data_IF_367857973709
#
_entry.id   IF_367857973709
#
_cell.length_a   1.000
_cell.length_b   1.000
_cell.length_c   1.000
_cell.angle_alpha   90.00
_cell.angle_beta   90.00
_cell.angle_gamma   90.00
#
_symmetry.space_group_name_H-M   'P 1'
#
loop_
_entity.id
_entity.type
_entity.pdbx_description
1 polymer ?
#
# COMPACT_ATOMS: atom_id res chain seq x y z
N UNK A 1 14.72 3.59 0.64
CA UNK A 1 14.01 2.08 0.92
C UNK A 1 14.99 1.07 1.66
N UNK A 2 14.04 0.37 2.48
CA UNK A 2 14.65 -0.17 4.21
C UNK A 2 16.18 -1.28 3.69
N UNK A 3 15.76 -2.09 2.72
CA UNK A 3 17.24 -2.77 2.24
C UNK A 3 18.43 -1.75 2.32
N UNK A 4 18.27 -0.88 1.32
CA UNK A 4 19.66 0.28 1.02
C UNK A 4 19.72 0.76 2.36
N UNK A 5 18.97 1.66 3.42
CA UNK A 5 19.32 1.86 4.45
C UNK A 5 19.80 0.93 5.39
N UNK A 6 19.63 -0.07 5.43
CA UNK A 6 20.46 -1.64 6.08
C UNK A 6 21.63 -1.56 6.16
N UNK A 7 22.34 -0.65 4.61
CA UNK A 7 23.17 -0.90 4.23
C UNK A 7 24.09 -2.24 3.28
N UNK A 8 23.17 -2.72 2.39
CA UNK A 8 22.83 -3.48 1.45
C UNK A 8 23.78 -4.87 2.33
N UNK A 9 23.43 -5.73 3.43
CA UNK A 9 24.18 -6.65 3.88
C UNK A 9 24.07 -7.87 2.74
N UNK A 10 24.86 -8.58 2.78
CA UNK A 10 25.18 -10.36 2.18
C UNK A 10 24.01 -11.01 2.96
N UNK A 11 24.06 -10.84 4.40
CA UNK A 11 22.85 -11.80 4.64
C UNK A 11 21.94 -10.96 5.84
N UNK A 12 20.91 -11.12 5.67
CA UNK A 12 19.69 -10.35 6.86
C UNK A 12 20.02 -10.64 8.14
N UNK A 13 20.08 -10.27 9.57
CA UNK A 13 19.57 -10.56 10.51
C UNK A 13 18.47 -11.39 10.92
N UNK A 14 17.91 -11.98 11.44
CA UNK A 14 16.43 -12.12 11.88
C UNK A 14 15.60 -11.17 11.67
N UNK A 15 15.91 -9.89 12.57
CA UNK A 15 15.72 -8.71 13.01
C UNK A 15 15.63 -7.66 11.43
N UNK A 16 16.52 -7.63 10.48
CA UNK A 16 16.33 -7.33 9.33
C UNK A 16 14.94 -8.20 8.42
N UNK A 17 15.12 -9.54 8.88
CA UNK A 17 14.29 -10.07 7.72
C UNK A 17 13.15 -9.84 8.24
N UNK A 18 12.43 -9.44 9.52
CA UNK A 18 11.29 -9.17 10.20
C UNK A 18 11.13 -8.07 9.77
N UNK A 19 11.57 -6.93 9.45
CA UNK A 19 11.38 -5.73 9.30
C UNK A 19 11.37 -5.63 7.49
N UNK A 20 11.95 -6.18 6.78
CA UNK A 20 11.44 -6.01 5.47
C UNK A 20 10.14 -6.69 5.18
N UNK A 21 9.84 -8.00 5.74
CA UNK A 21 8.34 -8.54 5.77
C UNK A 21 7.33 -7.81 6.12
N UNK A 22 7.98 -6.68 6.49
CA UNK A 22 6.99 -5.92 7.74
C UNK A 22 6.12 -4.45 6.93
N UNK A 23 7.28 -4.00 5.77
CA UNK A 23 6.76 -3.12 5.21
C UNK A 23 6.28 -3.72 3.38
N UNK A 24 6.40 -4.90 3.53
CA UNK A 24 5.77 -5.52 2.13
C UNK A 24 4.48 -6.36 2.52
N UNK A 25 3.76 -5.84 3.72
CA UNK A 25 2.58 -6.70 3.53
C UNK A 25 0.99 -6.37 2.73
N UNK A 26 1.42 -5.26 2.47
CA UNK A 26 0.35 -4.93 1.26
C UNK A 26 -0.92 -4.62 2.40
N UNK A 27 -1.51 -3.72 3.24
CA UNK A 27 -2.05 -3.61 3.94
C UNK A 27 -3.24 -2.42 3.11
N UNK A 28 -4.25 -2.88 3.21
CA UNK A 28 -5.06 -1.80 2.07
C UNK A 28 -5.50 -0.70 3.18
N UNK A 29 -5.85 0.47 2.22
CA UNK A 29 -6.17 1.83 2.80
C UNK A 29 -7.63 1.77 2.07
N UNK A 30 -8.24 1.67 3.42
CA UNK A 30 -10.16 1.42 3.30
C UNK A 30 -10.54 2.98 3.27
N UNK A 31 -11.42 3.46 2.24
CA UNK A 31 -12.29 4.45 2.63
C UNK A 31 -13.57 4.31 2.25
N UNK A 32 -14.34 4.62 3.04
CA UNK A 32 -16.05 4.86 2.89
C UNK A 32 -16.46 6.00 1.29
N UNK A 33 -17.01 5.39 0.76
CA UNK A 33 -17.77 6.39 -0.61
C UNK A 33 -18.79 6.42 -0.48
N UNK A 34 -19.42 8.06 -0.55
CA UNK A 34 -21.10 8.10 -0.65
C UNK A 34 -21.32 7.56 -2.38
N UNK A 35 -21.87 6.93 -2.48
CA UNK A 35 -22.84 6.48 -3.89
C UNK A 35 -24.16 7.44 -4.14
N UNK A 36 -23.82 8.18 -4.85
CA UNK A 36 -25.30 9.03 -5.56
C UNK A 36 -26.42 8.24 -6.10
N UNK A 37 -27.54 9.24 -6.36
CA UNK A 37 -28.97 8.31 -6.38
C UNK A 37 -28.74 7.93 -7.92
N UNK A 38 -27.94 8.48 -8.66
CA UNK A 38 -27.41 7.90 -10.57
C UNK A 38 -26.53 6.55 -10.42
N UNK A 39 -26.29 6.36 -9.38
CA UNK A 39 -25.17 4.50 -9.00
C UNK A 39 -23.77 5.31 -9.18
N UNK A 40 -23.16 7.25 -9.33
CA UNK A 40 -21.94 6.98 -9.27
C UNK A 40 -21.35 7.65 -8.08
N UNK A 41 -19.85 7.67 -8.21
CA UNK A 41 -19.18 7.44 -7.01
C UNK A 41 -17.78 8.07 -7.60
N UNK A 42 -17.25 9.16 -6.64
CA UNK A 42 -15.64 9.67 -7.10
C UNK A 42 -14.87 9.85 -5.84
N UNK A 43 -13.54 9.08 -6.35
CA UNK A 43 -12.60 8.97 -5.32
C UNK A 43 -11.63 9.53 -6.14
N UNK A 44 -10.09 10.23 -5.67
CA UNK A 44 -9.28 10.96 -5.90
C UNK A 44 -8.17 10.31 -4.86
N UNK A 45 -7.25 9.76 -5.40
CA UNK A 45 -5.91 9.72 -4.92
C UNK A 45 -5.19 9.65 -5.79
N UNK A 46 -4.00 11.01 -4.28
CA UNK A 46 -2.82 11.54 -4.87
C UNK A 46 -2.08 10.54 -5.44
N UNK A 47 -1.38 10.38 -6.71
CA UNK A 47 -0.17 9.55 -6.90
C UNK A 47 1.10 9.91 -7.36
N UNK A 48 2.12 9.34 -6.81
CA UNK A 48 3.27 9.69 -7.08
C UNK A 48 3.69 8.92 -7.99
N UNK A 49 4.96 9.25 -8.52
CA UNK A 49 5.86 8.58 -9.71
C UNK A 49 5.94 7.26 -9.31
N UNK A 50 5.54 6.49 -10.62
CA UNK A 50 5.85 4.59 -10.44
C UNK A 50 4.85 4.37 -9.49
N UNK A 51 3.97 5.17 -8.55
CA UNK A 51 3.05 4.71 -7.98
C UNK A 51 1.88 3.58 -8.69
N UNK A 52 1.61 2.53 -7.96
CA UNK A 52 0.76 1.46 -8.77
C UNK A 52 -0.28 1.16 -7.69
N UNK A 53 -1.30 1.12 -8.24
CA UNK A 53 -2.70 1.06 -7.63
C UNK A 53 -3.70 -0.18 -8.07
N UNK A 54 -4.53 -1.33 -6.90
CA UNK A 54 -5.46 -1.68 -6.80
C UNK A 54 -6.14 -1.14 -6.46
N UNK A 55 -7.74 -0.81 -7.17
CA UNK A 55 -8.90 -0.27 -6.10
C UNK A 55 -9.77 -1.44 -6.52
N UNK A 56 -10.62 -1.62 -4.83
CA UNK A 56 -11.91 -2.24 -5.17
C UNK A 56 -12.97 -1.90 -4.35
N UNK A 57 -14.17 -1.74 -4.96
CA UNK A 57 -15.27 -1.22 -4.51
C UNK A 57 -16.19 -2.64 -4.18
N UNK A 58 -16.35 -2.44 -2.55
CA UNK A 58 -17.21 -3.54 -2.17
C UNK A 58 -18.72 -2.92 -1.46
N UNK A 59 -19.89 -3.13 -1.28
CA UNK A 59 -20.59 -3.29 -0.76
C UNK A 59 -20.56 -3.66 0.47
N UNK A 60 -20.07 -2.57 1.45
CA UNK A 60 -20.18 -2.83 3.48
C UNK A 60 -21.81 -3.15 3.77
#
# INVERSE_FOLDING_TARGET
MAYLEMGRPEKLSPGQLQQLRAVTKDAPLVHIVEVKRDGSAAFTLPMRAHDVVLAELERG
#
